data_IF_571390341122
#
_entry.id   IF_571390341122
#
_cell.length_a   1.000
_cell.length_b   1.000
_cell.length_c   1.000
_cell.angle_alpha   90.00
_cell.angle_beta   90.00
_cell.angle_gamma   90.00
#
_symmetry.space_group_name_H-M   'P 1'
#
loop_
_entity.id
_entity.type
_entity.pdbx_description
1 polymer ?
#
# COMPACT_ATOMS: atom_id res chain seq x y z
N UNK A 1 8.43 27.45 18.83
CA UNK A 1 9.40 27.51 17.78
C UNK A 1 10.73 26.76 17.17
N UNK A 2 11.57 27.36 18.55
CA UNK A 2 12.38 26.91 18.54
C UNK A 2 12.86 25.60 19.30
N UNK A 3 12.01 25.13 20.02
CA UNK A 3 11.89 23.25 19.80
C UNK A 3 11.33 22.05 18.85
N UNK A 4 10.65 23.18 18.18
CA UNK A 4 10.04 22.39 16.97
C UNK A 4 11.43 22.10 15.87
N UNK A 5 12.08 22.98 15.72
CA UNK A 5 12.91 22.92 14.45
C UNK A 5 14.60 22.05 15.18
N UNK A 6 14.20 22.23 16.46
CA UNK A 6 15.08 21.13 17.12
C UNK A 6 14.89 19.66 17.08
N UNK A 7 13.52 19.53 16.89
CA UNK A 7 12.74 17.94 17.06
C UNK A 7 13.05 17.35 15.56
N UNK A 8 12.51 18.44 14.69
CA UNK A 8 12.69 17.97 13.30
C UNK A 8 14.19 18.00 12.97
N UNK A 9 14.99 18.65 13.38
CA UNK A 9 16.82 18.26 13.21
C UNK A 9 17.28 16.81 13.55
N UNK A 10 16.35 16.34 14.60
CA UNK A 10 16.98 15.33 15.47
C UNK A 10 16.08 14.10 14.43
N UNK A 11 15.14 14.27 13.75
CA UNK A 11 14.79 13.59 13.20
C UNK A 11 15.18 13.09 11.97
N UNK A 12 15.61 14.11 11.05
CA UNK A 12 16.39 14.68 9.90
C UNK A 12 18.19 13.56 10.24
N UNK A 13 18.45 13.87 11.64
CA UNK A 13 19.90 13.16 11.66
C UNK A 13 20.08 12.12 12.02
N UNK A 14 18.84 11.14 12.53
CA UNK A 14 18.42 9.55 13.04
C UNK A 14 18.19 8.95 11.25
N UNK A 15 16.85 10.26 10.40
CA UNK A 15 16.90 9.47 9.23
C UNK A 15 17.88 9.68 7.85
N UNK A 16 18.61 9.95 8.15
CA UNK A 16 19.65 10.11 7.33
C UNK A 16 20.40 9.36 7.03
N UNK A 17 21.61 8.14 8.71
CA UNK A 17 22.30 7.59 8.86
C UNK A 17 21.69 6.55 7.53
N UNK A 18 23.14 5.57 7.47
CA UNK A 18 23.05 4.68 6.72
C UNK A 18 22.27 3.30 7.33
N UNK A 19 22.91 3.24 8.48
CA UNK A 19 22.18 2.23 9.51
C UNK A 19 21.14 3.14 10.40
N UNK A 20 20.00 2.74 10.17
CA UNK A 20 19.07 3.65 11.04
C UNK A 20 18.64 2.94 12.63
N UNK A 21 19.28 3.91 14.12
CA UNK A 21 18.87 3.09 15.09
C UNK A 21 17.29 3.57 15.31
N UNK A 22 16.57 2.46 15.60
CA UNK A 22 15.30 1.72 15.06
C UNK A 22 14.74 2.52 17.19
N UNK A 23 15.48 1.88 17.81
CA UNK A 23 15.09 2.44 19.39
C UNK A 23 15.22 4.21 19.96
N UNK A 24 16.47 4.86 19.12
CA UNK A 24 16.27 6.37 18.91
C UNK A 24 15.48 6.91 18.29
N UNK A 25 14.49 6.14 17.04
CA UNK A 25 13.68 6.81 15.98
C UNK A 25 12.73 6.36 17.23
N UNK A 26 12.02 5.32 17.59
CA UNK A 26 10.73 4.90 18.52
C UNK A 26 11.10 5.69 20.02
N UNK A 27 11.83 6.22 20.45
CA UNK A 27 11.99 7.37 21.72
C UNK A 27 11.50 8.47 21.02
N UNK A 28 12.34 8.84 20.17
CA UNK A 28 12.00 10.72 19.61
C UNK A 28 10.53 10.73 18.71
N UNK A 29 10.15 9.47 18.41
CA UNK A 29 8.37 10.04 17.37
C UNK A 29 7.37 9.14 18.53
N UNK A 30 7.66 8.76 19.61
CA UNK A 30 6.53 8.83 20.98
C UNK A 30 5.93 10.18 20.93
N UNK A 31 6.32 10.68 21.29
CA UNK A 31 6.03 12.29 21.60
C UNK A 31 5.26 12.71 20.03
N UNK A 32 5.43 12.17 19.09
CA UNK A 32 4.57 12.90 17.77
C UNK A 32 5.78 12.33 16.39
N UNK A 33 5.25 12.95 15.21
CA UNK A 33 6.55 13.03 14.36
C UNK A 33 5.86 14.52 13.48
N UNK A 34 6.67 14.80 13.03
CA UNK A 34 6.45 16.03 11.94
C UNK A 34 5.84 15.92 10.53
N UNK A 35 5.70 16.94 10.56
CA UNK A 35 4.47 16.20 8.68
C UNK A 35 5.51 16.87 7.78
N UNK A 36 6.46 17.63 8.21
CA UNK A 36 7.52 18.49 6.77
C UNK A 36 8.42 17.45 6.61
N UNK A 37 8.87 17.89 5.33
CA UNK A 37 10.17 17.06 4.79
C UNK A 37 10.14 15.52 4.94
N UNK A 38 8.57 15.67 4.80
CA UNK A 38 8.63 14.02 4.29
C UNK A 38 9.03 12.93 5.54
N UNK A 39 9.42 13.63 6.69
CA UNK A 39 9.38 13.33 8.31
C UNK A 39 8.87 12.10 8.76
N UNK A 40 7.36 12.25 8.77
CA UNK A 40 6.07 11.28 9.15
C UNK A 40 5.99 10.44 8.22
N UNK A 41 6.34 10.61 7.00
CA UNK A 41 5.93 9.49 5.79
C UNK A 41 7.44 8.35 5.91
N UNK A 42 8.15 8.70 6.24
CA UNK A 42 10.12 8.02 6.11
C UNK A 42 9.54 7.20 7.39
N UNK A 43 9.01 7.90 8.44
CA UNK A 43 9.26 7.20 10.41
C UNK A 43 8.63 6.51 10.29
N UNK A 44 6.63 6.27 9.70
CA UNK A 44 5.87 5.45 9.66
C UNK A 44 6.39 4.33 8.73
N UNK A 45 6.62 4.46 7.19
CA UNK A 45 7.81 3.28 6.72
C UNK A 45 8.44 2.41 7.53
N UNK A 46 9.25 2.89 8.03
CA UNK A 46 9.88 2.07 9.48
C UNK A 46 9.51 1.90 10.38
N UNK A 47 8.85 2.58 10.65
CA UNK A 47 7.67 1.98 11.99
C UNK A 47 7.18 0.82 11.94
N UNK A 48 6.32 0.69 10.68
CA UNK A 48 5.58 -0.11 10.31
C UNK A 48 5.87 -1.32 9.22
N UNK A 49 7.33 -0.94 9.59
CA UNK A 49 8.51 -2.32 9.18
C UNK A 49 8.19 -2.31 7.24
N UNK A 50 8.00 -1.87 6.75
CA UNK A 50 7.46 -1.33 5.37
C UNK A 50 9.41 -0.93 4.99
N UNK A 51 9.98 -0.45 5.20
CA UNK A 51 11.12 -0.15 4.82
C UNK A 51 12.45 -0.76 5.98
N UNK A 52 13.12 -1.52 5.41
CA UNK A 52 14.23 -1.62 6.59
C UNK A 52 15.11 -0.95 6.90
N UNK A 53 16.09 -1.26 7.93
CA UNK A 53 17.17 -0.41 8.55
C UNK A 53 18.47 -0.12 7.86
N UNK A 54 18.39 -0.47 7.30
CA UNK A 54 19.39 -0.18 6.23
C UNK A 54 19.16 0.60 4.78
N UNK A 55 19.68 1.90 4.98
CA UNK A 55 19.16 3.02 4.07
C UNK A 55 19.27 2.28 2.63
N UNK A 56 20.85 1.74 2.31
CA UNK A 56 21.57 1.80 1.21
C UNK A 56 20.36 0.58 0.25
N UNK A 57 19.73 0.04 0.86
CA UNK A 57 18.87 -1.08 0.39
C UNK A 57 17.65 -0.62 -0.17
N UNK A 58 17.01 0.27 0.19
CA UNK A 58 15.85 1.02 -0.04
C UNK A 58 15.83 0.83 -1.30
N UNK A 59 16.60 1.49 -2.31
CA UNK A 59 16.00 1.39 -3.70
C UNK A 59 15.94 0.39 -3.97
N UNK A 60 16.45 -1.21 -4.46
CA UNK A 60 16.06 -2.26 -4.72
C UNK A 60 14.74 -2.91 -3.83
N UNK A 61 14.79 -2.44 -2.46
CA UNK A 61 13.61 -3.01 -1.71
C UNK A 61 12.06 -2.50 -2.12
N UNK A 62 12.06 -1.10 -2.61
CA UNK A 62 11.09 -0.30 -3.17
C UNK A 62 10.93 -0.57 -4.25
N UNK A 63 11.98 -0.78 -4.99
CA UNK A 63 11.65 -1.22 -6.50
C UNK A 63 10.70 -2.64 -6.39
N UNK A 64 11.51 -3.99 -5.73
CA UNK A 64 10.89 -5.14 -5.32
C UNK A 64 9.64 -4.98 -4.70
N UNK A 65 9.25 -4.51 -4.27
CA UNK A 65 7.51 -4.26 -3.40
C UNK A 65 6.79 -4.24 -4.63
N UNK A 66 7.25 -2.82 -4.95
CA UNK A 66 6.45 -1.96 -6.02
C UNK A 66 6.11 -2.95 -7.29
N UNK A 67 6.93 -3.72 -7.58
CA UNK A 67 6.55 -4.46 -8.64
C UNK A 67 5.78 -5.88 -8.09
N UNK A 68 6.24 -6.24 -7.42
CA UNK A 68 5.22 -7.43 -5.85
C UNK A 68 3.54 -7.01 -6.80
N UNK A 69 3.45 -5.56 -5.99
CA UNK A 69 2.15 -5.01 -5.81
C UNK A 69 1.66 -4.50 -7.31
N UNK A 70 2.28 -4.00 -8.32
CA UNK A 70 1.67 -4.63 -9.74
C UNK A 70 1.18 -6.17 -10.24
N UNK A 71 2.24 -7.12 -9.84
CA UNK A 71 1.69 -8.02 -9.87
C UNK A 71 0.56 -8.53 -9.23
N UNK A 72 0.33 -8.45 -7.97
CA UNK A 72 -1.37 -8.48 -7.37
C UNK A 72 -2.40 -7.85 -7.94
N UNK A 73 -2.22 -6.80 -8.03
CA UNK A 73 -3.25 -5.85 -9.20
C UNK A 73 -3.51 -6.50 -10.66
N UNK A 74 -2.64 -7.16 -11.26
CA UNK A 74 -2.91 -7.81 -12.42
C UNK A 74 -3.61 -9.26 -11.82
N UNK A 75 -3.19 -9.73 -11.01
CA UNK A 75 -4.00 -10.95 -10.97
C UNK A 75 -4.77 -10.71 -9.98
N UNK A 76 -5.17 -10.21 -9.28
CA UNK A 76 -6.81 -9.51 -8.41
C UNK A 76 -7.62 -9.34 -9.08
N UNK A 77 -7.23 -8.62 -10.61
CA UNK A 77 -8.13 -8.02 -11.07
C UNK A 77 -8.84 -8.79 -12.06
N UNK A 78 -9.27 -9.58 -12.08
CA UNK A 78 -10.12 -10.83 -13.02
C UNK A 78 -11.29 -10.17 -14.02
N UNK A 79 -10.47 -9.96 -15.24
CA UNK A 79 -11.53 -9.50 -16.11
C UNK A 79 -12.19 -11.28 -17.47
N UNK A 80 -13.36 -11.38 -16.72
CA UNK A 80 -13.68 -12.47 -17.48
C UNK A 80 -13.95 -11.90 -19.43
N UNK A 81 -13.63 -13.43 -19.95
CA UNK A 81 -13.46 -12.99 -21.39
C UNK A 81 -12.38 -12.08 -22.06
N UNK A 82 -11.23 -11.69 -21.60
CA UNK A 82 -9.75 -11.65 -21.77
C UNK A 82 -8.95 -12.49 -21.65
N UNK A 83 -9.18 -13.59 -20.72
CA UNK A 83 -8.24 -14.84 -20.95
C UNK A 83 -8.82 -15.82 -22.06
N UNK A 84 -10.10 -15.39 -22.46
CA UNK A 84 -10.83 -16.30 -23.42
C UNK A 84 -9.96 -16.02 -24.77
N UNK A 85 -8.94 -15.72 -24.96
CA UNK A 85 -8.33 -15.75 -26.14
C UNK A 85 -7.70 -17.16 -26.99
N UNK A 86 -7.97 -18.37 -26.12
CA UNK A 86 -7.53 -19.94 -26.45
C UNK A 86 -8.94 -20.17 -26.68
N UNK A 87 -9.26 -21.14 -27.53
CA UNK A 87 -10.62 -21.38 -28.09
C UNK A 87 -11.28 -22.57 -27.13
N UNK A 88 -10.45 -22.66 -25.84
CA UNK A 88 -10.70 -24.05 -24.46
C UNK A 88 -11.81 -23.67 -23.85
N UNK A 89 -12.23 -22.90 -23.88
CA UNK A 89 -13.17 -22.02 -22.66
C UNK A 89 -14.25 -21.63 -23.06
N UNK A 90 -15.57 -22.19 -23.61
CA UNK A 90 -16.53 -21.66 -24.61
C UNK A 90 -17.83 -22.60 -24.02
N UNK A 91 -17.27 -23.00 -22.60
CA UNK A 91 -18.23 -23.44 -21.50
C UNK A 91 -17.82 -22.69 -20.43
N UNK A 92 -17.32 -21.73 -20.30
CA UNK A 92 -17.36 -20.69 -19.11
C UNK A 92 -18.14 -19.29 -19.62
N UNK A 93 -19.31 -19.19 -19.00
CA UNK A 93 -20.16 -18.21 -19.22
C UNK A 93 -20.65 -17.21 -18.12
N UNK A 94 -21.52 -16.21 -18.02
CA UNK A 94 -21.55 -15.18 -16.79
C UNK A 94 -23.04 -16.64 -15.60
N UNK A 95 -23.59 -17.25 -16.51
CA UNK A 95 -24.27 -17.91 -16.04
C UNK A 95 -23.99 -19.39 -15.73
N UNK A 96 -22.54 -19.91 -15.64
CA UNK A 96 -21.98 -21.14 -15.09
C UNK A 96 -21.82 -21.11 -14.09
N UNK A 97 -22.56 -21.98 -13.10
CA UNK A 97 -23.03 -22.53 -11.74
C UNK A 97 -21.51 -23.40 -11.26
N UNK A 98 -20.50 -23.46 -12.24
CA UNK A 98 -19.20 -24.37 -11.42
C UNK A 98 -18.67 -23.29 -10.98
N UNK A 99 -18.11 -23.77 -9.23
CA UNK A 99 -17.65 -23.45 -8.57
C UNK A 99 -16.04 -22.36 -9.18
N UNK A 100 -15.50 -23.18 -10.23
CA UNK A 100 -14.28 -22.79 -10.59
C UNK A 100 -14.16 -21.74 -11.92
N UNK A 101 -15.98 -21.61 -12.10
CA UNK A 101 -15.80 -20.59 -12.90
C UNK A 101 -15.35 -19.48 -12.85
N UNK A 102 -14.43 -18.56 -13.89
CA UNK A 102 -13.79 -17.23 -13.91
C UNK A 102 -15.47 -15.97 -13.65
N UNK A 103 -16.55 -16.94 -14.24
CA UNK A 103 -17.21 -15.39 -13.98
C UNK A 103 -18.10 -15.37 -12.20
N UNK A 104 -17.90 -16.74 -11.69
CA UNK A 104 -18.71 -16.56 -10.51
C UNK A 104 -17.40 -16.01 -9.54
N UNK A 105 -16.15 -16.46 -9.80
CA UNK A 105 -14.95 -15.55 -9.32
C UNK A 105 -15.07 -13.86 -9.15
N UNK A 106 -15.81 -13.56 -10.81
CA UNK A 106 -15.83 -12.37 -10.80
C UNK A 106 -17.05 -11.44 -10.27
N UNK A 107 -17.96 -12.43 -10.43
CA UNK A 107 -18.91 -11.67 -9.61
C UNK A 107 -19.52 -11.18 -7.71
N UNK A 108 -18.91 -12.45 -7.17
CA UNK A 108 -18.11 -12.46 -5.86
C UNK A 108 -16.93 -11.26 -5.59
N UNK A 109 -16.01 -11.14 -6.51
CA UNK A 109 -15.25 -9.73 -6.20
C UNK A 109 -16.03 -8.30 -6.99
N UNK A 110 -16.83 -8.87 -7.32
CA UNK A 110 -18.04 -7.38 -7.91
C UNK A 110 -18.39 -6.95 -6.72
N UNK A 111 -18.85 -8.18 -5.58
CA UNK A 111 -19.38 -7.74 -4.93
C UNK A 111 -18.91 -7.25 -3.12
N UNK A 112 -17.58 -7.31 -3.28
CA UNK A 112 -16.73 -7.17 -2.53
C UNK A 112 -16.49 -5.67 -3.19
N UNK A 113 -15.85 -5.24 -3.93
CA UNK A 113 -15.26 -3.92 -4.76
C UNK A 113 -16.86 -2.87 -4.67
N UNK A 114 -17.57 -3.47 -4.70
CA UNK A 114 -19.19 -2.54 -4.12
C UNK A 114 -19.39 -2.27 -2.94
N UNK A 115 -18.91 -3.07 -1.76
CA UNK A 115 -19.09 -2.72 -0.29
C UNK A 115 -17.57 -1.44 0.20
N UNK A 116 -16.25 -2.00 -0.91
CA UNK A 116 -15.34 -0.83 -1.19
C UNK A 116 -15.80 0.40 -1.16
N UNK A 117 -16.15 0.25 -2.64
CA UNK A 117 -16.58 1.73 -3.18
C UNK A 117 -18.10 2.17 -2.11
N UNK A 118 -19.08 1.74 -1.89
CA UNK A 118 -19.76 2.23 -0.95
C UNK A 118 -19.33 2.43 0.30
N UNK A 119 -18.02 2.35 0.86
CA UNK A 119 -17.34 2.89 2.17
C UNK A 119 -16.27 4.14 1.80
N UNK A 120 -16.18 4.01 0.50
CA UNK A 120 -14.97 5.30 0.46
C UNK A 120 -15.23 6.23 -0.33
N UNK A 121 -16.82 6.43 -0.82
CA UNK A 121 -18.25 7.40 -0.86
C UNK A 121 -17.96 8.07 0.24
N UNK A 122 -18.35 7.45 1.25
CA UNK A 122 -18.61 8.22 2.66
C UNK A 122 -17.77 8.35 3.64
N UNK A 123 -15.92 8.10 3.18
CA UNK A 123 -15.02 8.45 4.25
C UNK A 123 -14.68 9.80 4.17
N UNK A 124 -14.64 10.04 5.29
CA UNK A 124 -14.21 11.55 5.72
C UNK A 124 -15.00 12.53 4.84
N UNK A 125 -15.77 13.12 4.42
CA UNK A 125 -16.68 13.99 3.59
C UNK A 125 -16.43 15.34 3.73
N UNK A 126 -15.97 15.65 4.48
CA UNK A 126 -14.92 17.21 4.86
C UNK A 126 -13.71 17.18 4.24
N UNK A 127 -13.08 16.53 3.99
CA UNK A 127 -11.60 16.67 3.92
C UNK A 127 -11.61 16.32 2.60
N UNK A 128 -10.70 17.47 1.76
CA UNK A 128 -10.95 17.62 -0.09
C UNK A 128 -9.92 16.52 -0.19
N UNK A 129 -9.44 15.76 0.36
CA UNK A 129 -8.26 14.96 -0.16
C UNK A 129 -9.28 13.78 -0.92
N UNK A 130 -10.09 13.76 -0.21
CA UNK A 130 -11.26 11.81 0.09
C UNK A 130 -12.32 12.26 -0.73
#
# INVERSE_FOLDING_TARGET
>A
MALYQKTIEQFETILKCDMIDLKKLKTLAFNGCPAENGIRSLTWKILLNYLVLDRTKWSTHLSKHRELYRGYIRETIIKPGLLSTSESNVFDHPLNSAPDSSWAVYFKENEVLLQIDKDVRRLCPDLSFF
#
